data_IF_475191292869
#
_entry.id   IF_475191292869
#
_cell.length_a   1.000
_cell.length_b   1.000
_cell.length_c   1.000
_cell.angle_alpha   90.00
_cell.angle_beta   90.00
_cell.angle_gamma   90.00
#
_symmetry.space_group_name_H-M   'P 1'
#
loop_
_entity.id
_entity.type
_entity.pdbx_description
1 polymer ?
#
# COMPACT_ATOMS: atom_id res chain seq x y z
N UNK A 1 7.38 8.87 9.56
CA UNK A 1 6.19 9.69 10.25
C UNK A 1 6.76 10.72 10.15
N UNK A 2 5.67 12.06 10.03
CA UNK A 2 6.04 13.51 10.93
C UNK A 2 6.00 13.65 12.01
N UNK A 3 5.18 12.94 12.52
CA UNK A 3 5.28 12.77 14.55
C UNK A 3 4.51 14.23 14.81
N UNK A 4 5.41 15.08 16.17
CA UNK A 4 4.87 15.90 16.41
C UNK A 4 4.37 17.32 15.52
N UNK A 5 5.35 17.30 14.20
CA UNK A 5 5.36 18.77 13.02
C UNK A 5 4.18 18.42 12.08
N UNK A 6 3.34 17.42 12.28
CA UNK A 6 1.99 17.08 11.38
C UNK A 6 1.27 17.88 11.31
N UNK A 7 0.78 18.40 12.17
CA UNK A 7 -0.53 19.56 12.02
C UNK A 7 0.03 20.79 11.54
N UNK A 8 1.62 21.01 11.43
CA UNK A 8 2.08 22.47 11.03
C UNK A 8 2.51 22.08 9.35
N UNK A 9 3.06 20.92 9.17
CA UNK A 9 2.84 20.66 7.60
C UNK A 9 1.42 20.35 7.16
N UNK A 10 1.10 20.09 7.53
CA UNK A 10 -0.40 20.02 7.14
C UNK A 10 -1.26 21.08 6.81
N UNK A 11 -0.86 22.05 7.58
CA UNK A 11 -1.83 23.41 7.66
C UNK A 11 -1.23 24.46 6.54
N UNK A 12 0.25 24.01 6.18
CA UNK A 12 1.29 24.84 5.31
C UNK A 12 0.83 24.32 3.82
N UNK A 13 0.73 22.37 3.74
CA UNK A 13 0.28 22.31 2.61
C UNK A 13 -1.28 22.18 2.02
N UNK A 14 -1.87 22.46 3.08
CA UNK A 14 -3.38 23.12 2.99
C UNK A 14 -3.35 24.75 2.07
N UNK A 15 -2.72 25.55 2.79
CA UNK A 15 -1.97 26.89 2.12
C UNK A 15 -1.26 26.58 1.11
N UNK A 16 -1.42 25.82 0.17
CA UNK A 16 -0.44 25.61 -0.80
C UNK A 16 1.02 25.83 -0.99
N UNK A 17 1.67 25.69 0.19
CA UNK A 17 2.77 25.40 0.18
C UNK A 17 3.17 23.98 0.12
N UNK A 18 4.29 24.45 -1.23
CA UNK A 18 4.89 22.95 -1.93
C UNK A 18 5.92 22.28 -1.34
N UNK A 19 6.77 22.93 -0.55
CA UNK A 19 7.87 22.40 0.32
C UNK A 19 6.86 21.32 1.66
N UNK A 20 5.95 21.85 2.08
CA UNK A 20 5.00 21.25 3.05
C UNK A 20 4.42 19.95 2.54
N UNK A 21 3.80 20.33 0.97
CA UNK A 21 3.34 19.42 0.60
C UNK A 21 4.12 18.20 -0.06
N UNK A 22 5.35 18.27 -0.36
CA UNK A 22 6.58 17.26 -0.25
C UNK A 22 6.91 16.96 0.35
N UNK A 23 6.67 17.08 1.98
CA UNK A 23 7.03 16.53 3.21
C UNK A 23 6.09 15.56 3.41
N UNK A 24 5.31 15.59 3.33
CA UNK A 24 3.46 14.90 2.79
C UNK A 24 3.79 13.43 2.41
N UNK A 25 4.34 14.08 1.24
CA UNK A 25 4.51 13.34 -0.28
C UNK A 25 5.49 12.39 0.44
N UNK A 26 6.99 12.67 0.55
CA UNK A 26 8.12 11.96 0.97
C UNK A 26 7.58 11.30 2.18
N UNK A 27 6.84 11.54 2.70
CA UNK A 27 6.65 10.41 4.11
C UNK A 27 6.13 9.62 3.54
N UNK A 28 4.89 9.41 2.95
CA UNK A 28 3.72 8.52 3.02
C UNK A 28 4.13 7.87 1.63
N UNK A 29 4.69 8.50 0.19
CA UNK A 29 4.56 7.53 -0.74
C UNK A 29 5.53 6.58 -0.61
N UNK A 30 6.62 5.87 -0.01
CA UNK A 30 7.18 4.47 -0.06
C UNK A 30 6.05 3.65 -0.19
N UNK A 31 5.28 4.09 1.10
CA UNK A 31 4.37 2.72 2.08
C UNK A 31 3.36 2.89 1.28
N UNK A 32 2.68 3.34 0.20
CA UNK A 32 1.42 3.70 -0.46
C UNK A 32 1.99 2.74 -1.74
N UNK A 33 3.08 2.98 -2.02
CA UNK A 33 3.81 2.48 -3.79
C UNK A 33 4.02 0.64 -3.27
N UNK A 34 4.62 0.32 -2.37
CA UNK A 34 4.82 -1.07 -1.15
C UNK A 34 3.06 -1.10 -0.97
N UNK A 35 2.05 -1.19 -0.83
CA UNK A 35 0.86 -1.37 -0.84
C UNK A 35 0.27 -1.49 -1.71
N UNK A 36 0.18 -0.85 -2.92
CA UNK A 36 0.07 -0.75 -4.47
C UNK A 36 0.14 -2.21 -5.25
N UNK A 37 1.61 -2.15 -4.76
CA UNK A 37 2.19 -3.56 -5.89
C UNK A 37 2.41 -4.69 -5.01
N UNK A 38 1.65 -5.05 -3.78
CA UNK A 38 0.52 -6.07 -3.47
C UNK A 38 -0.72 -6.29 -3.98
N UNK A 39 -1.56 -5.31 -4.31
CA UNK A 39 -2.87 -4.83 -4.57
C UNK A 39 -3.13 -4.79 -6.15
N UNK A 40 -2.19 -4.20 -6.95
CA UNK A 40 -2.35 -3.77 -8.43
C UNK A 40 -1.12 -4.03 -9.21
N UNK A 41 -1.20 -4.69 -10.44
CA UNK A 41 -0.16 -4.32 -11.37
C UNK A 41 -0.22 -2.91 -11.74
N UNK A 42 -0.88 -1.92 -11.57
CA UNK A 42 -0.76 -0.88 -12.12
C UNK A 42 -0.52 0.30 -11.24
N UNK A 43 0.57 -0.18 -10.12
CA UNK A 43 0.98 0.41 -8.89
C UNK A 43 1.52 2.21 -9.07
N UNK A 44 1.66 2.18 -9.78
CA UNK A 44 2.70 3.79 -10.17
C UNK A 44 1.55 4.33 -10.22
N UNK A 45 0.52 4.52 -11.27
CA UNK A 45 -0.42 5.00 -12.04
C UNK A 45 -1.50 5.31 -11.30
N UNK A 46 -1.75 4.23 -10.34
CA UNK A 46 -3.26 4.20 -9.30
C UNK A 46 -2.23 4.98 -8.03
N UNK A 47 -0.95 5.18 -7.82
CA UNK A 47 -0.59 6.02 -6.82
C UNK A 47 -0.80 7.73 -7.06
N UNK A 48 -0.23 7.92 -8.63
CA UNK A 48 -1.00 9.07 -8.96
C UNK A 48 -2.02 9.82 -9.12
N UNK A 49 -3.08 8.89 -9.24
CA UNK A 49 -4.05 9.21 -9.40
C UNK A 49 -4.59 9.64 -7.74
N UNK A 50 -4.14 8.57 -6.59
CA UNK A 50 -4.23 8.60 -5.61
C UNK A 50 -4.05 10.63 -5.08
N UNK A 51 -2.78 10.27 -5.39
CA UNK A 51 -2.13 12.10 -5.16
C UNK A 51 -2.74 12.98 -5.89
N UNK A 52 -3.65 12.79 -7.01
CA UNK A 52 -4.84 13.97 -7.60
C UNK A 52 -5.34 13.81 -6.81
N UNK A 53 -6.08 13.26 -6.06
CA UNK A 53 -7.48 13.25 -5.20
C UNK A 53 -7.31 13.86 -3.93
N UNK A 54 -6.18 13.16 -3.65
CA UNK A 54 -5.26 13.68 -2.06
C UNK A 54 -5.47 15.00 -2.19
N UNK A 55 -4.68 15.87 -3.45
CA UNK A 55 -4.40 17.31 -3.85
C UNK A 55 -5.84 17.80 -3.61
N UNK A 56 -6.90 17.81 -4.06
CA UNK A 56 -7.95 18.23 -4.15
C UNK A 56 -9.30 18.22 -3.22
N UNK A 57 -8.57 16.82 -2.31
CA UNK A 57 -9.15 16.58 -1.48
C UNK A 57 -8.81 18.04 -0.05
N UNK A 58 -7.71 18.06 -0.20
CA UNK A 58 -6.37 18.43 1.05
C UNK A 58 -7.07 19.49 2.25
N UNK A 59 -7.39 20.73 1.38
CA UNK A 59 -7.47 22.14 1.90
C UNK A 59 -9.12 21.66 2.27
N UNK A 60 -10.14 20.27 2.31
CA UNK A 60 -11.13 20.06 3.43
C UNK A 60 -10.82 19.31 4.61
N UNK A 61 -9.38 18.26 4.40
CA UNK A 61 -9.02 17.49 5.31
C UNK A 61 -8.96 18.29 6.82
N UNK A 62 -9.60 17.35 7.91
CA UNK A 62 -8.90 17.42 9.08
C UNK A 62 -8.77 16.19 9.84
N UNK A 63 -7.97 16.44 10.57
CA UNK A 63 -7.26 14.93 11.38
C UNK A 63 -5.74 15.21 12.01
N UNK A 64 -5.25 14.43 12.73
CA UNK A 64 -4.00 14.11 12.76
C UNK A 64 -3.54 13.18 11.39
N UNK A 65 -1.99 12.63 11.52
CA UNK A 65 -1.40 12.01 10.93
C UNK A 65 -1.83 10.62 10.49
N UNK A 66 -2.47 9.92 11.56
CA UNK A 66 -3.32 8.83 11.31
C UNK A 66 -4.16 8.71 10.62
N UNK A 67 -4.97 9.37 10.78
CA UNK A 67 -6.64 9.70 10.10
C UNK A 67 -6.20 10.46 7.90
N UNK A 68 -4.66 11.09 8.65
CA UNK A 68 -4.52 11.50 6.82
C UNK A 68 -3.74 9.85 6.04
N UNK A 69 -3.18 9.30 6.78
CA UNK A 69 -2.91 7.98 6.10
C UNK A 69 -3.99 7.17 6.22
N UNK A 70 -4.60 7.18 7.08
CA UNK A 70 -5.93 6.04 7.08
C UNK A 70 -6.77 6.57 5.80
N UNK A 71 -7.28 8.01 5.46
CA UNK A 71 -7.97 8.76 4.52
C UNK A 71 -7.03 8.71 2.91
N UNK A 72 -5.99 8.57 2.96
CA UNK A 72 -5.14 8.51 1.75
C UNK A 72 -5.18 6.98 1.29
N UNK A 73 -5.07 5.92 2.03
CA UNK A 73 -5.08 4.96 1.71
C UNK A 73 -6.25 4.05 1.56
N UNK A 74 -7.46 4.51 1.71
CA UNK A 74 -9.01 4.60 1.60
C UNK A 74 -9.19 5.17 0.16
N UNK A 75 -8.32 6.38 -0.66
CA UNK A 75 -8.08 6.63 -1.30
C UNK A 75 -7.56 5.65 -2.18
N UNK A 76 -6.19 4.98 -2.48
CA UNK A 76 -5.62 4.53 -3.06
C UNK A 76 -6.40 2.91 -2.80
N UNK A 77 -7.02 2.44 -2.02
CA UNK A 77 -7.89 1.30 -2.32
C UNK A 77 -9.30 1.36 -3.31
N UNK A 78 -10.05 2.34 -3.25
CA UNK A 78 -10.57 3.17 -4.00
C UNK A 78 -9.91 3.03 -5.35
N UNK A 79 -9.20 3.68 -5.87
CA UNK A 79 -8.82 3.83 -7.22
C UNK A 79 -7.81 2.80 -7.69
N UNK A 80 -7.54 1.42 -7.15
CA UNK A 80 -7.02 0.23 -6.95
C UNK A 80 -8.26 -0.58 -7.51
N UNK A 81 -9.26 -0.82 -7.06
CA UNK A 81 -10.32 -0.94 -7.13
C UNK A 81 -11.35 -0.71 -8.88
N UNK A 82 -11.13 0.80 -8.88
CA UNK A 82 -11.42 1.52 -10.15
C UNK A 82 -10.49 0.63 -11.40
N UNK A 83 -9.45 1.06 -11.42
CA UNK A 83 -8.09 0.43 -12.03
C UNK A 83 -8.68 -1.15 -12.80
N UNK A 84 -8.68 -2.01 -11.28
CA UNK A 84 -9.17 -3.36 -11.98
C UNK A 84 -10.47 -3.30 -12.63
N UNK A 85 -11.26 -2.72 -12.23
CA UNK A 85 -12.84 -2.89 -13.15
C UNK A 85 -12.37 -2.06 -14.52
N UNK A 86 -12.05 -1.02 -14.82
CA UNK A 86 -11.53 -0.79 -16.22
C UNK A 86 -10.81 -1.65 -16.78
N UNK A 87 -9.89 -2.61 -16.62
CA UNK A 87 -8.66 -3.47 -16.92
C UNK A 87 -9.97 -4.75 -17.46
N UNK A 88 -11.03 -5.06 -16.32
CA UNK A 88 -11.75 -5.87 -16.89
C UNK A 88 -12.50 -5.65 -17.66
N UNK A 89 -13.21 -4.57 -18.18
CA UNK A 89 -14.04 -4.33 -19.22
C UNK A 89 -13.47 -3.88 -20.65
N UNK A 90 -12.25 -4.10 -20.90
CA UNK A 90 -11.42 -3.66 -21.61
C UNK A 90 -11.59 -5.16 -22.67
N UNK A 91 -11.71 -5.58 -24.12
CA UNK A 91 -11.20 -6.63 -24.50
C UNK A 91 -10.37 -6.72 -24.76
N UNK A 92 -9.85 -7.93 -24.04
CA UNK A 92 -8.73 -8.39 -24.59
C UNK A 92 -8.76 -8.41 -26.07
N UNK A 93 -7.52 -7.17 -26.80
CA UNK A 93 -6.71 -7.63 -28.38
C UNK A 93 -6.15 -9.04 -28.27
N UNK A 94 -6.79 -9.72 -28.84
CA UNK A 94 -5.24 -10.60 -29.28
C UNK A 94 -4.28 -10.54 -29.64
N UNK A 95 -3.47 -9.87 -28.71
CA UNK A 95 -1.81 -10.49 -29.77
C UNK A 95 -1.96 -11.49 -29.15
N UNK A 96 -1.88 -12.91 -30.26
CA UNK A 96 -1.40 -14.33 -30.46
C UNK A 96 -0.17 -14.74 -29.59
N UNK A 97 -0.23 -15.78 -29.19
CA UNK A 97 0.45 -16.68 -28.01
C UNK A 97 1.09 -16.65 -26.98
N UNK A 98 0.12 -17.28 -25.72
CA UNK A 98 0.53 -18.13 -25.10
C UNK A 98 -0.59 -18.26 -23.90
N UNK A 99 -1.03 -19.46 -23.40
CA UNK A 99 -1.65 -20.08 -22.69
C UNK A 99 -0.78 -20.41 -21.32
N UNK A 100 -0.46 -19.52 -20.96
CA UNK A 100 -0.08 -19.33 -19.52
C UNK A 100 -1.00 -18.87 -18.41
N UNK A 101 -1.80 -19.06 -17.59
CA UNK A 101 -2.34 -18.50 -16.89
C UNK A 101 -1.05 -17.50 -15.76
N UNK A 102 -1.69 -16.09 -15.79
CA UNK A 102 -0.70 -15.39 -15.12
C UNK A 102 -0.84 -15.66 -13.76
N UNK A 103 0.30 -16.26 -13.30
CA UNK A 103 0.94 -16.26 -12.03
C UNK A 103 1.48 -15.24 -12.20
N UNK A 104 0.98 -14.22 -10.66
CA UNK A 104 0.98 -12.92 -10.22
C UNK A 104 2.12 -12.67 -10.79
N UNK A 105 2.07 -11.50 -11.84
CA UNK A 105 3.24 -11.08 -12.80
C UNK A 105 4.51 -10.95 -11.58
N UNK A 106 5.38 -11.85 -11.59
CA UNK A 106 6.86 -11.33 -10.90
C UNK A 106 7.09 -10.13 -11.44
N UNK A 107 6.78 -8.59 -10.53
CA UNK A 107 6.77 -7.12 -10.94
C UNK A 107 8.40 -7.41 -11.26
N UNK A 108 8.62 -6.41 -12.50
CA UNK A 108 9.83 -5.65 -13.16
C UNK A 108 11.05 -5.70 -12.04
N UNK A 109 12.10 -5.89 -11.76
CA UNK A 109 12.53 -5.62 -10.55
C UNK A 109 12.75 -3.97 -10.03
N UNK A 110 12.33 -4.29 -9.07
CA UNK A 110 12.08 -2.65 -7.92
C UNK A 110 13.76 -2.41 -8.31
N UNK A 111 13.95 -0.99 -9.06
CA UNK A 111 14.71 -0.27 -8.68
C UNK A 111 14.30 0.22 -7.28
N UNK A 112 15.81 -0.18 -6.39
CA UNK A 112 15.70 -0.03 -4.94
C UNK A 112 15.63 1.81 -4.58
N UNK A 113 14.43 2.23 -3.62
CA UNK A 113 14.53 3.64 -3.54
C UNK A 113 15.62 3.37 -1.92
N UNK A 114 16.35 4.76 -2.60
CA UNK A 114 17.23 4.78 -1.50
C UNK A 114 16.70 4.50 -0.02
N UNK A 115 15.80 4.69 0.62
CA UNK A 115 15.42 4.19 1.61
C UNK A 115 15.24 3.17 1.84
N UNK A 116 14.80 2.29 0.73
CA UNK A 116 15.03 0.82 0.95
C UNK A 116 17.17 0.31 1.58
N UNK A 117 17.63 1.24 1.21
CA UNK A 117 19.32 0.90 1.28
C UNK A 117 19.56 0.54 2.74
N UNK A 118 18.40 1.21 3.59
CA UNK A 118 19.05 1.95 5.41
C UNK A 118 18.56 0.80 6.44
N UNK A 119 18.26 -0.26 5.96
CA UNK A 119 17.02 -1.75 6.65
C UNK A 119 18.24 -2.91 7.00
N UNK A 120 18.92 -2.84 8.55
CA UNK A 120 19.28 -3.81 8.02
C UNK A 120 18.26 -5.09 8.59
N UNK A 121 19.09 -6.60 7.63
CA UNK A 121 18.06 -7.71 8.03
C UNK A 121 17.77 -8.10 6.94
N UNK A 122 16.58 -8.45 6.37
CA UNK A 122 15.82 -8.63 5.36
C UNK A 122 15.00 -7.74 4.97
N UNK A 123 15.61 -7.36 3.67
CA UNK A 123 15.42 -6.50 3.21
C UNK A 123 13.67 -5.71 2.53
N UNK A 124 13.16 -4.81 3.27
CA UNK A 124 11.94 -4.04 3.27
C UNK A 124 11.02 -4.65 1.14
N UNK A 125 12.27 -5.20 0.54
CA UNK A 125 11.52 -6.03 -0.90
C UNK A 125 11.18 -7.19 -0.60
N UNK A 126 12.30 -7.78 0.39
CA UNK A 126 11.98 -9.13 0.36
C UNK A 126 10.82 -9.42 1.19
N UNK A 127 10.31 -8.68 2.53
CA UNK A 127 9.22 -8.55 3.00
C UNK A 127 8.25 -8.44 2.38
N UNK A 128 8.05 -7.17 1.11
CA UNK A 128 6.93 -7.10 0.18
C UNK A 128 7.13 -8.59 -0.76
N UNK A 129 7.83 -8.97 -1.07
CA UNK A 129 7.79 -10.22 -2.06
C UNK A 129 6.97 -11.02 -1.54
N UNK A 130 7.21 -11.71 -0.41
CA UNK A 130 7.02 -12.27 0.53
C UNK A 130 5.68 -12.03 1.38
N UNK A 131 4.91 -10.91 1.39
CA UNK A 131 3.61 -10.65 1.39
C UNK A 131 3.05 -10.78 0.35
N UNK A 132 3.41 -10.64 -1.11
CA UNK A 132 3.14 -10.75 -1.83
C UNK A 132 2.66 -12.52 -2.63
N UNK A 133 3.45 -13.35 -1.78
CA UNK A 133 2.90 -14.65 -1.65
C UNK A 133 1.26 -15.06 -1.49
N UNK A 134 0.90 -14.11 -0.13
CA UNK A 134 -0.12 -14.06 0.61
C UNK A 134 -1.71 -14.06 -0.43
N UNK A 135 -2.47 -15.12 -0.07
CA UNK A 135 -3.70 -14.77 -0.48
C UNK A 135 -3.70 -13.33 -0.31
N UNK A 136 -5.01 -12.75 -1.18
CA UNK A 136 -4.96 -10.80 -1.76
C UNK A 136 -5.47 -10.14 -0.79
N UNK A 137 -6.56 -10.89 -0.09
CA UNK A 137 -7.10 -10.27 1.36
C UNK A 137 -6.12 -10.35 2.65
N UNK A 138 -5.33 -11.50 2.73
CA UNK A 138 -4.31 -11.50 3.50
C UNK A 138 -3.21 -10.56 3.82
N UNK A 139 -2.45 -10.35 2.50
CA UNK A 139 -1.54 -9.44 2.11
C UNK A 139 -1.76 -8.11 2.24
N UNK A 140 -3.33 -7.74 1.80
CA UNK A 140 -3.84 -6.13 1.91
C UNK A 140 -3.64 -5.81 3.26
N UNK A 141 -4.47 -6.90 3.92
CA UNK A 141 -4.50 -6.62 5.84
C UNK A 141 -3.24 -5.90 6.32
N UNK A 142 -2.00 -7.30 5.83
CA UNK A 142 -1.14 -7.05 6.38
C UNK A 142 -0.37 -5.94 5.67
N UNK A 143 -0.06 -5.24 4.66
CA UNK A 143 0.35 -3.93 3.87
C UNK A 143 0.00 -2.61 4.71
N UNK A 144 -1.55 -2.99 5.31
CA UNK A 144 -2.17 -1.92 5.55
C UNK A 144 -1.71 -1.84 7.14
N UNK A 145 -1.62 -2.81 7.85
CA UNK A 145 -1.38 -3.07 9.41
C UNK A 145 0.30 -2.64 9.13
N UNK A 146 0.77 -3.34 8.93
CA UNK A 146 2.40 -3.20 9.25
C UNK A 146 2.88 -2.30 8.26
N UNK A 147 3.04 -2.40 7.27
CA UNK A 147 3.03 -0.90 6.02
C UNK A 147 3.11 0.47 6.24
N UNK A 148 1.82 0.24 5.95
CA UNK A 148 1.35 1.94 6.25
C UNK A 148 0.48 2.34 7.67
N UNK A 149 1.27 1.16 9.13
CA UNK A 149 1.14 1.73 9.98
C UNK A 149 -0.81 1.72 10.21
N UNK A 150 -1.38 1.74 9.74
CA UNK A 150 -2.71 1.57 9.99
C UNK A 150 -3.57 0.63 11.69
N UNK A 151 -4.35 1.50 12.04
CA UNK A 151 -4.61 0.91 13.13
C UNK A 151 -6.01 -0.51 12.79
N UNK A 152 -6.41 -1.33 13.94
CA UNK A 152 -7.49 -2.11 13.46
C UNK A 152 -8.87 -2.37 12.66
N UNK A 153 -8.97 -0.57 13.56
CA UNK A 153 -10.64 -0.01 12.89
C UNK A 153 -10.45 0.55 11.55
N UNK A 154 -9.56 1.39 11.13
CA UNK A 154 -8.60 2.08 10.44
C UNK A 154 -8.85 1.31 9.02
N UNK A 155 -8.29 -0.32 9.05
CA UNK A 155 -8.17 -1.40 8.46
C UNK A 155 -9.63 -1.69 7.95
N UNK A 156 -10.09 -2.15 8.98
CA UNK A 156 -11.86 -2.41 8.69
C UNK A 156 -12.68 -2.15 8.11
N UNK A 157 -12.66 -0.28 7.98
CA UNK A 157 -13.18 0.44 7.30
C UNK A 157 -12.21 0.54 5.79
N UNK A 158 -10.98 0.54 6.06
CA UNK A 158 -10.79 0.51 4.48
C UNK A 158 -11.28 -0.76 3.38
N UNK A 159 -10.98 -2.19 4.49
CA UNK A 159 -11.20 -3.21 3.73
C UNK A 159 -12.60 -3.74 3.71
N UNK A 160 -13.18 -3.13 4.59
CA UNK A 160 -15.36 -3.43 4.66
C UNK A 160 -15.56 -4.51 5.20
N UNK A 161 -14.53 -4.92 6.49
CA UNK A 161 -14.54 -6.00 6.97
C UNK A 161 -14.70 -5.50 8.70
N UNK A 162 -15.49 -6.44 10.07
CA UNK A 162 -15.36 -6.38 11.14
C UNK A 162 -13.62 -5.94 11.36
N UNK A 163 -13.51 -5.38 12.39
CA UNK A 163 -12.44 -5.36 13.58
C UNK A 163 -11.77 -6.90 14.02
N UNK A 164 -12.93 -7.51 14.36
CA UNK A 164 -12.33 -9.09 14.20
C UNK A 164 -12.11 -10.05 13.35
N UNK A 165 -12.97 -9.59 12.30
CA UNK A 165 -12.54 -10.02 11.09
C UNK A 165 -10.79 -9.95 10.41
N UNK A 166 -10.21 -8.38 10.85
CA UNK A 166 -9.40 -7.93 10.17
C UNK A 166 -7.91 -8.92 11.71
N UNK A 167 -8.40 -9.03 12.41
CA UNK A 167 -7.53 -9.69 13.48
C UNK A 167 -6.91 -10.72 13.16
N UNK A 168 -8.24 -11.57 13.36
CA UNK A 168 -8.39 -13.11 12.77
C UNK A 168 -7.44 -13.45 11.56
N UNK A 169 -8.12 -12.43 10.28
CA UNK A 169 -7.20 -12.37 9.03
C UNK A 169 -6.01 -11.80 9.00
N UNK A 170 -5.07 -11.11 9.64
CA UNK A 170 -3.86 -10.59 10.15
C UNK A 170 -2.97 -11.90 10.78
N UNK A 171 -3.59 -12.29 11.89
CA UNK A 171 -3.17 -13.53 12.48
C UNK A 171 -2.78 -15.02 11.64
N UNK A 172 -3.56 -15.19 10.35
CA UNK A 172 -3.38 -16.06 9.66
C UNK A 172 -2.54 -15.96 8.80
N UNK A 173 -2.48 -14.75 8.30
CA UNK A 173 -1.43 -14.03 7.47
C UNK A 173 0.07 -14.02 7.97
N UNK A 174 0.09 -13.90 9.15
CA UNK A 174 1.40 -13.87 9.91
C UNK A 174 1.88 -15.27 10.04
N UNK A 175 1.28 -16.22 10.58
CA UNK A 175 1.53 -17.78 10.40
C UNK A 175 1.95 -18.64 9.54
N UNK A 176 1.02 -17.80 8.23
CA UNK A 176 1.88 -18.35 6.98
C UNK A 176 3.43 -17.59 6.55
N UNK A 177 3.29 -16.13 6.95
CA UNK A 177 4.77 -16.25 6.70
C UNK A 177 5.92 -16.89 7.58
N UNK A 178 5.23 -16.81 8.79
CA UNK A 178 6.14 -17.41 9.98
C UNK A 178 6.47 -18.66 9.12
N UNK A 179 5.77 -19.17 8.75
CA UNK A 179 5.65 -21.20 7.87
C UNK A 179 6.77 -20.82 6.83
N UNK A 180 6.23 -19.86 6.09
CA UNK A 180 7.28 -19.93 4.91
C UNK A 180 9.08 -19.33 5.26
N UNK A 181 8.89 -18.37 6.15
CA UNK A 181 10.51 -18.68 6.67
C UNK A 181 10.91 -19.46 6.92
N UNK A 182 10.47 -20.51 8.25
CA UNK A 182 11.14 -21.44 8.76
C UNK A 182 11.38 -22.28 7.48
N UNK A 183 10.77 -22.64 6.63
CA UNK A 183 10.73 -23.49 5.44
C UNK A 183 12.61 -23.00 4.43
N UNK A 184 12.51 -21.58 4.37
CA UNK A 184 13.47 -21.06 3.76
C UNK A 184 14.48 -21.01 4.60
N UNK A 185 14.58 -21.67 5.62
CA UNK A 185 15.41 -21.62 6.77
C UNK A 185 16.20 -20.37 7.10
N UNK A 186 15.59 -19.29 7.17
CA UNK A 186 15.36 -18.33 8.11
C UNK A 186 15.31 -18.32 9.00
N UNK A 187 15.51 -18.60 10.16
CA UNK A 187 15.05 -18.55 11.87
C UNK A 187 15.28 -17.35 12.14
N UNK A 188 14.30 -16.56 13.04
CA UNK A 188 14.68 -15.68 13.79
C UNK A 188 15.61 -15.31 14.86
#
# INVERSE_FOLDING_TARGET
MIGAAFGVVLARAQARDEAAFACLFRDVQPALLRYLRVITPEAEDVAGDTWLQVVRGLAGFSGGEEAFRAWLFTIARHRAADAGRSRARRPAVPLGVSEEAPALAAGQPLVPDPADLALDGISARAAVALIATLPRDQGEVVMLRVVAGLDVADVARIVGKSPGAVRVTAHRALRRLAGHLERAGVTP
#
